data_IF_916101936257
#
_entry.id   IF_916101936257
#
_cell.length_a   1.000
_cell.length_b   1.000
_cell.length_c   1.000
_cell.angle_alpha   90.00
_cell.angle_beta   90.00
_cell.angle_gamma   90.00
#
_symmetry.space_group_name_H-M   'P 1'
#
loop_
_entity.id
_entity.type
_entity.pdbx_description
1 polymer ?
#
# COMPACT_ATOMS: atom_id res chain seq x y z
N UNK A 1 18.03 -6.42 -22.20
CA UNK A 1 17.93 -6.33 -20.37
C UNK A 1 16.96 -5.76 -19.95
N UNK A 2 15.19 -7.12 -19.97
CA UNK A 2 13.96 -5.86 -20.35
C UNK A 2 14.06 -5.74 -18.56
N UNK A 3 13.96 -4.28 -17.88
CA UNK A 3 13.59 -3.94 -16.91
C UNK A 3 12.08 -4.46 -16.47
N UNK A 4 12.01 -5.98 -15.40
CA UNK A 4 10.98 -5.90 -14.86
C UNK A 4 9.98 -4.48 -14.63
N UNK A 5 8.90 -4.14 -15.28
CA UNK A 5 7.61 -3.53 -15.33
C UNK A 5 7.91 -3.65 -13.81
N UNK A 6 7.79 -2.77 -12.67
CA UNK A 6 7.20 -2.76 -11.31
C UNK A 6 5.69 -3.40 -11.25
N UNK A 7 5.58 -4.49 -11.37
CA UNK A 7 4.04 -4.47 -11.26
C UNK A 7 3.18 -3.40 -10.36
N UNK A 8 3.41 -3.33 -9.02
CA UNK A 8 2.08 -1.94 -8.77
C UNK A 8 3.85 -0.26 -8.82
N UNK A 9 2.91 0.09 -8.40
CA UNK A 9 3.71 1.58 -8.51
C UNK A 9 2.79 2.32 -6.40
N UNK A 10 3.28 3.29 -6.30
CA UNK A 10 3.54 4.52 -5.35
C UNK A 10 3.01 5.69 -5.65
N UNK A 11 2.04 5.82 -5.03
CA UNK A 11 1.03 7.62 -6.04
C UNK A 11 1.09 8.17 -4.69
N UNK A 12 1.04 9.75 -4.35
CA UNK A 12 0.86 10.27 -3.24
C UNK A 12 -1.42 10.58 -4.09
N UNK A 13 -1.83 10.64 -3.01
CA UNK A 13 -3.28 10.97 -2.83
C UNK A 13 -3.40 11.55 -1.71
N UNK A 14 -2.78 13.27 -1.84
CA UNK A 14 -3.08 13.89 -0.75
C UNK A 14 -4.26 14.76 -0.80
N UNK A 15 -5.29 15.12 0.56
CA UNK A 15 -5.85 15.68 0.62
C UNK A 15 -5.78 17.26 1.08
N UNK A 16 -6.80 18.10 1.94
CA UNK A 16 -6.66 19.34 2.63
C UNK A 16 -6.79 18.75 4.15
N UNK A 17 -6.73 18.02 4.14
CA UNK A 17 -6.73 17.44 5.72
C UNK A 17 -5.67 16.23 5.97
N UNK A 18 -5.22 15.65 5.47
CA UNK A 18 -4.10 14.07 5.12
C UNK A 18 -3.30 14.11 4.16
N UNK A 19 -1.90 13.79 4.51
CA UNK A 19 -1.24 12.77 3.62
C UNK A 19 -1.39 11.73 3.51
N UNK A 20 -1.12 11.02 2.13
CA UNK A 20 -1.50 9.73 1.32
C UNK A 20 -0.90 9.45 0.69
N UNK A 21 -0.44 8.13 0.65
CA UNK A 21 0.50 7.43 -0.47
C UNK A 21 -0.43 5.81 -0.21
N UNK A 22 -0.65 5.45 -1.37
CA UNK A 22 -1.08 4.68 -1.64
C UNK A 22 -0.30 3.61 -3.03
N UNK A 23 -0.66 2.51 -2.68
CA UNK A 23 -0.40 1.26 -4.14
C UNK A 23 -0.84 1.12 -4.67
N UNK A 24 -0.92 1.48 -6.07
CA UNK A 24 -1.65 0.71 -7.14
C UNK A 24 -0.97 -0.09 -7.68
N UNK A 25 -2.29 -1.08 -8.96
CA UNK A 25 -1.46 -2.39 -9.65
C UNK A 25 -1.28 -2.07 -11.04
N UNK A 26 -0.95 -2.12 -11.93
CA UNK A 26 -1.04 -2.00 -13.22
C UNK A 26 -1.93 -1.39 -13.90
N UNK A 27 -3.38 -1.59 -13.31
CA UNK A 27 -4.64 -1.60 -13.54
C UNK A 27 -5.12 -0.19 -13.03
N UNK A 28 -4.08 0.27 -12.04
CA UNK A 28 -4.60 1.30 -11.39
C UNK A 28 -5.60 1.21 -10.15
N UNK A 29 -5.75 -0.21 -9.77
CA UNK A 29 -6.44 -0.88 -9.06
C UNK A 29 -5.81 -0.24 -7.58
N UNK A 30 -6.23 0.13 -6.40
CA UNK A 30 -5.52 0.16 -4.79
C UNK A 30 -5.47 -1.49 -4.20
N UNK A 31 -4.33 -1.03 -4.58
CA UNK A 31 -3.85 -2.37 -3.40
C UNK A 31 -3.66 -2.49 -1.65
N UNK A 32 -3.07 -1.62 -1.04
CA UNK A 32 -2.92 -0.97 0.00
C UNK A 32 -2.62 0.45 0.26
N UNK A 33 -2.84 1.03 1.39
CA UNK A 33 -1.86 2.61 1.59
C UNK A 33 -2.04 2.71 2.99
N UNK A 34 -1.04 3.62 2.98
CA UNK A 34 -1.08 4.60 4.14
C UNK A 34 -1.77 6.14 4.20
N UNK A 35 -1.48 6.84 5.60
CA UNK A 35 -2.12 7.99 5.88
C UNK A 35 -1.47 8.53 7.02
N UNK A 36 -1.59 10.08 7.24
CA UNK A 36 -1.59 10.53 8.10
C UNK A 36 -2.19 11.78 8.12
N UNK A 37 -2.93 12.35 9.35
CA UNK A 37 -3.66 13.84 9.19
C UNK A 37 -2.63 14.78 9.21
N UNK A 38 -2.70 16.07 8.71
CA UNK A 38 -1.74 17.10 8.81
C UNK A 38 -1.64 17.50 10.18
N UNK A 39 -2.20 17.39 11.04
CA UNK A 39 -2.66 17.55 12.56
C UNK A 39 -1.71 17.00 13.56
N UNK A 40 -1.78 15.80 12.93
CA UNK A 40 -0.95 14.71 13.67
C UNK A 40 0.34 14.03 12.95
N UNK A 41 1.01 13.44 13.74
CA UNK A 41 2.40 12.77 13.28
C UNK A 41 2.23 10.96 13.25
N UNK A 42 1.53 10.83 13.16
CA UNK A 42 0.89 9.23 12.78
C UNK A 42 0.85 8.47 12.25
N UNK A 43 1.75 7.94 10.83
CA UNK A 43 1.27 6.89 9.65
C UNK A 43 0.47 5.97 10.08
N UNK A 44 -0.59 5.65 9.36
CA UNK A 44 -1.44 4.04 9.56
C UNK A 44 -1.27 3.56 8.69
N UNK A 45 -1.06 2.43 8.13
CA UNK A 45 -1.26 1.40 7.23
C UNK A 45 -2.46 0.92 7.05
N UNK A 46 -3.33 0.55 5.79
CA UNK A 46 -4.17 -0.38 5.88
C UNK A 46 -4.14 -1.51 4.54
N UNK A 47 -4.70 -2.60 4.36
CA UNK A 47 -4.93 -3.24 3.73
C UNK A 47 -6.24 -2.97 3.26
N UNK A 48 -6.00 -3.53 1.55
CA UNK A 48 -7.61 -2.87 1.24
C UNK A 48 -8.08 -4.81 0.92
N UNK A 49 -9.62 -4.88 0.60
CA UNK A 49 -10.24 -6.25 0.62
C UNK A 49 -9.49 -6.85 -0.59
N UNK A 50 -9.03 -6.13 -1.96
CA UNK A 50 -8.20 -6.59 -2.96
C UNK A 50 -6.92 -7.27 -2.39
N UNK A 51 -6.28 -6.64 -1.50
CA UNK A 51 -4.92 -7.37 -0.81
C UNK A 51 -5.24 -8.24 -0.32
N UNK A 52 -7.04 -8.32 0.68
CA UNK A 52 -6.74 -9.38 1.72
C UNK A 52 -7.01 -10.73 0.70
N UNK A 53 -8.03 -10.57 -0.52
CA UNK A 53 -8.98 -11.83 -1.06
C UNK A 53 -7.68 -12.24 -2.08
N UNK A 54 -6.56 -11.63 -2.49
CA UNK A 54 -5.20 -11.53 -3.29
C UNK A 54 -4.55 -12.74 -2.74
N UNK A 55 -4.49 -12.60 -1.39
CA UNK A 55 -3.38 -13.34 -0.26
C UNK A 55 -3.57 -14.48 0.62
N UNK A 56 -4.78 -14.28 1.22
CA UNK A 56 -5.40 -15.19 2.13
C UNK A 56 -4.95 -14.41 3.56
N UNK A 57 -4.27 -12.99 3.70
CA UNK A 57 -3.62 -12.57 4.87
C UNK A 57 -5.04 -12.48 5.58
N UNK A 58 -5.17 -12.48 6.63
CA UNK A 58 -6.14 -11.89 7.96
C UNK A 58 -6.14 -10.53 7.47
N UNK A 59 -7.39 -9.50 7.57
CA UNK A 59 -7.70 -8.38 8.06
C UNK A 59 -6.71 -7.79 8.79
N UNK A 60 -6.14 -7.09 8.53
CA UNK A 60 -5.18 -6.47 10.56
C UNK A 60 -6.43 -4.94 10.59
N UNK A 61 -6.18 -4.60 11.51
CA UNK A 61 -6.53 -3.21 11.91
C UNK A 61 -5.54 -1.94 11.14
N UNK A 62 -5.72 -1.25 11.10
CA UNK A 62 -4.60 -0.58 10.98
C UNK A 62 -3.82 0.11 11.42
N UNK A 63 -2.76 -0.39 11.25
CA UNK A 63 -1.14 -0.32 11.67
C UNK A 63 -0.86 0.90 11.97
N UNK A 64 -0.26 1.46 13.54
CA UNK A 64 0.66 2.44 13.06
C UNK A 64 2.08 2.35 13.05
N UNK A 65 2.42 3.25 11.98
CA UNK A 65 4.27 3.11 11.47
C UNK A 65 4.59 4.26 12.29
N UNK A 66 5.63 4.31 12.51
CA UNK A 66 6.95 5.81 12.85
C UNK A 66 7.32 6.64 12.00
N UNK A 67 7.04 6.91 10.61
CA UNK A 67 7.69 7.40 9.80
C UNK A 67 6.82 7.01 8.37
N UNK A 68 6.88 8.32 7.77
CA UNK A 68 6.51 8.16 5.89
C UNK A 68 7.63 7.21 5.49
N UNK A 69 8.57 6.71 5.59
CA UNK A 69 9.77 6.16 5.51
C UNK A 69 9.16 4.58 5.91
N UNK A 70 8.90 4.42 6.93
CA UNK A 70 8.21 3.02 7.48
C UNK A 70 6.98 2.61 6.95
N UNK A 71 6.28 3.90 6.58
CA UNK A 71 4.57 3.36 6.13
C UNK A 71 5.26 3.49 4.69
N UNK A 72 5.83 3.55 3.52
CA UNK A 72 6.59 3.44 2.45
C UNK A 72 6.53 1.94 2.57
N UNK A 73 7.83 1.56 3.62
CA UNK A 73 8.33 -0.26 3.27
C UNK A 73 7.08 -0.95 3.10
N UNK A 74 6.54 -1.02 4.18
CA UNK A 74 5.15 -1.79 4.54
C UNK A 74 4.23 -1.38 3.26
N UNK A 75 4.27 -0.38 2.74
CA UNK A 75 3.08 -0.54 1.15
C UNK A 75 4.24 -1.09 -0.01
N UNK A 76 5.82 -1.37 0.26
CA UNK A 76 6.18 -2.10 -0.90
C UNK A 76 6.00 -3.30 -0.66
N UNK A 77 6.33 -3.83 0.73
CA UNK A 77 5.98 -5.43 1.43
C UNK A 77 4.76 -5.62 0.88
N UNK A 78 3.47 -5.28 1.30
CA UNK A 78 2.27 -5.24 0.83
C UNK A 78 1.97 -5.75 -0.14
N UNK A 79 2.41 -4.68 -1.16
CA UNK A 79 2.39 -5.14 -2.51
C UNK A 79 3.00 -5.69 -3.39
N UNK A 80 4.17 -5.65 -2.98
CA UNK A 80 5.04 -7.22 -3.44
C UNK A 80 4.44 -8.56 -3.25
N UNK A 81 3.80 -8.77 -2.34
CA UNK A 81 3.45 -9.78 -1.64
C UNK A 81 2.01 -10.06 -2.73
N UNK A 82 1.21 -9.02 -2.74
CA UNK A 82 0.21 -9.24 -3.50
C UNK A 82 0.07 -9.56 -5.20
N UNK A 83 1.66 -8.92 -5.74
CA UNK A 83 1.83 -9.38 -6.96
C UNK A 83 2.52 -10.41 -7.25
N UNK A 84 2.74 -10.59 -6.32
CA UNK A 84 3.04 -12.36 -6.45
C UNK A 84 2.61 -13.48 -6.07
N UNK A 85 1.32 -12.79 -5.17
CA UNK A 85 -0.16 -13.84 -5.36
C UNK A 85 -0.55 -14.14 -6.65
N UNK A 86 -0.89 -12.87 -6.69
CA UNK A 86 -1.56 -12.98 -8.66
C UNK A 86 -0.63 -13.40 -9.78
N UNK A 87 0.55 -13.58 -9.30
CA UNK A 87 1.48 -14.26 -10.65
C UNK A 87 1.86 -15.83 -10.41
N UNK A 88 1.33 -15.84 -9.15
CA UNK A 88 1.24 -17.73 -8.96
C UNK A 88 -0.56 -18.26 -9.05
N UNK A 89 -1.53 -17.85 -9.39
CA UNK A 89 -2.75 -17.61 -9.33
C UNK A 89 -3.06 -17.78 -11.51
#
# INVERSE_FOLDING_TARGET
MTMAATAYRLVADDDAESFRILAVDAQGNHICGAYRSRRLNDWKVYATKLLIDGTGLTQPHKVHVISREDAVRWLEMLAHYYTRAQAAS
#
